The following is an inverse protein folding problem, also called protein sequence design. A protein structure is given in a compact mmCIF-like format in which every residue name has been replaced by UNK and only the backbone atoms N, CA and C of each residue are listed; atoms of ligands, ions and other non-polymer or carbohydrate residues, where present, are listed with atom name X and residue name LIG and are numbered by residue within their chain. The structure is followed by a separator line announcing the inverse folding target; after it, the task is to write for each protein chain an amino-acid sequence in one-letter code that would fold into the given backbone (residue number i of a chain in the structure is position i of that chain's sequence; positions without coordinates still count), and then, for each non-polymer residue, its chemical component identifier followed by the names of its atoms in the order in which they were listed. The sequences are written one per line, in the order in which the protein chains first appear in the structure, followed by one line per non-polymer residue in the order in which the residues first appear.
data_IF_133779438287
#
_entry.id   IF_133779438287
#
_cell.length_a   1.000
_cell.length_b   1.000
_cell.length_c   1.000
_cell.angle_alpha   90.00
_cell.angle_beta   90.00
_cell.angle_gamma   90.00
#
_symmetry.space_group_name_H-M   'P 1'
#
loop_
_entity.id
_entity.type
_entity.pdbx_description
1 polymer ?
#
# COMPACT_ATOMS: atom_id res chain seq x y z
N UNK A 1 -15.92 -50.21 19.56
CA UNK A 1 -14.80 -49.24 19.90
C UNK A 1 -13.74 -50.17 18.13
N UNK A 2 -13.86 -49.69 17.16
CA UNK A 2 -13.03 -49.68 15.95
C UNK A 2 -11.98 -48.84 15.71
N UNK A 3 -10.65 -49.92 15.93
CA UNK A 3 -9.54 -49.34 15.80
C UNK A 3 -9.15 -49.08 14.36
N UNK A 4 -8.89 -47.75 13.87
CA UNK A 4 -8.99 -47.33 12.67
C UNK A 4 -7.04 -48.32 12.29
N UNK A 5 -7.64 -48.87 11.31
CA UNK A 5 -6.26 -49.71 10.67
C UNK A 5 -4.38 -48.90 10.26
N UNK A 6 -4.07 -48.54 11.39
CA UNK A 6 -2.82 -47.91 10.86
C UNK A 6 -2.07 -47.73 9.66
N UNK A 7 -2.81 -48.93 8.62
CA UNK A 7 -2.68 -48.69 7.06
C UNK A 7 -3.26 -47.48 6.44
N UNK A 8 -4.52 -47.40 7.01
CA UNK A 8 -5.04 -46.79 6.00
C UNK A 8 -4.86 -44.99 6.60
N UNK A 9 -4.30 -44.61 7.94
CA UNK A 9 -3.80 -43.78 8.15
C UNK A 9 -2.62 -43.21 7.27
N UNK A 10 -2.15 -44.21 7.17
CA UNK A 10 -0.68 -43.89 6.70
C UNK A 10 -1.23 -43.63 5.18
N UNK A 11 -2.19 -44.34 4.90
CA UNK A 11 -2.45 -43.75 3.27
C UNK A 11 -2.94 -42.67 3.13
N UNK A 12 -3.21 -41.97 4.01
CA UNK A 12 -4.18 -40.41 4.39
C UNK A 12 -3.37 -39.63 4.45
N UNK A 13 -2.28 -40.00 5.12
CA UNK A 13 -1.07 -38.98 5.53
C UNK A 13 -0.21 -38.61 3.92
N UNK A 14 0.08 -39.77 3.66
CA UNK A 14 0.81 -39.96 2.26
C UNK A 14 -0.14 -39.16 1.06
N UNK A 15 -1.17 -39.22 1.32
CA UNK A 15 -2.25 -38.97 -0.27
C UNK A 15 -2.12 -37.25 0.15
N UNK A 16 -1.90 -36.75 1.28
CA UNK A 16 -1.75 -35.60 1.76
C UNK A 16 -0.54 -34.79 1.74
N UNK A 17 0.59 -35.88 1.85
CA UNK A 17 1.94 -35.20 0.99
C UNK A 17 1.90 -34.96 -0.45
N UNK A 18 1.21 -35.27 -1.10
CA UNK A 18 0.95 -35.76 -2.55
C UNK A 18 0.27 -34.28 -3.25
N UNK A 19 -0.68 -33.56 -2.32
CA UNK A 19 -1.47 -32.53 -2.96
C UNK A 19 -1.03 -31.87 -1.62
N UNK A 20 0.03 -30.74 -2.23
CA UNK A 20 -0.02 -29.39 -1.25
C UNK A 20 -1.45 -28.54 -1.48
N UNK A 21 -1.80 -28.41 -0.17
CA UNK A 21 -2.84 -27.54 0.42
C UNK A 21 -2.73 -26.68 -0.53
N UNK A 22 -3.66 -25.60 -1.59
CA UNK A 22 -3.74 -24.17 -2.03
C UNK A 22 -3.76 -23.43 -0.85
N UNK A 23 -3.03 -23.26 0.31
CA UNK A 23 -3.39 -22.52 1.55
C UNK A 23 -1.94 -21.80 1.53
N UNK A 24 -1.18 -21.84 1.14
CA UNK A 24 -0.04 -20.78 0.80
C UNK A 24 -0.35 -19.71 -0.22
N UNK A 25 -0.92 -18.95 -0.13
CA UNK A 25 -1.19 -17.73 -0.75
C UNK A 25 0.63 -17.21 -0.76
N UNK A 26 1.36 -17.24 -1.63
CA UNK A 26 2.41 -16.05 -2.30
C UNK A 26 1.54 -14.48 -2.36
N UNK A 27 2.34 -13.89 -0.83
CA UNK A 27 1.13 -12.23 -1.01
C UNK A 27 1.96 -12.41 -2.26
N UNK A 28 0.95 -11.56 -3.02
CA UNK A 28 1.33 -10.98 -4.34
C UNK A 28 0.53 -9.59 -4.38
N UNK A 29 1.95 -8.67 -4.60
CA UNK A 29 1.82 -6.93 -4.54
C UNK A 29 0.72 -6.79 -5.68
N UNK A 30 -0.11 -7.33 -6.48
CA UNK A 30 -1.21 -7.05 -7.16
C UNK A 30 -2.18 -6.04 -6.91
N UNK A 31 -2.30 -6.42 -5.84
CA UNK A 31 -3.35 -5.33 -4.91
C UNK A 31 -3.04 -3.67 -4.66
N UNK A 32 -1.68 -4.00 -4.17
CA UNK A 32 -0.59 -2.49 -4.06
C UNK A 32 -0.77 -2.40 -5.64
N UNK A 33 -0.03 -2.79 -6.41
CA UNK A 33 -0.10 -2.41 -7.78
C UNK A 33 -1.31 -1.63 -8.43
N UNK A 34 -2.89 -2.25 -8.03
CA UNK A 34 -3.68 -1.85 -8.47
C UNK A 34 -4.33 -0.29 -7.72
N UNK A 35 -4.02 -0.23 -6.75
CA UNK A 35 -4.59 1.02 -6.20
C UNK A 35 -2.86 1.85 -6.32
N UNK A 36 -1.40 1.54 -6.78
CA UNK A 36 -1.09 2.31 -7.09
C UNK A 36 -0.96 2.97 -8.47
N UNK A 37 -1.59 1.95 -9.36
CA UNK A 37 -1.46 2.54 -10.72
C UNK A 37 -2.69 3.43 -10.82
N UNK A 38 -3.79 3.60 -9.82
CA UNK A 38 -4.92 4.77 -9.85
C UNK A 38 -4.40 5.86 -9.50
N UNK A 39 -3.13 6.19 -8.92
CA UNK A 39 -2.74 7.14 -8.39
C UNK A 39 -1.51 7.71 -9.30
N UNK A 40 -0.52 6.88 -10.01
CA UNK A 40 0.50 6.95 -10.55
C UNK A 40 0.36 5.86 -11.85
N UNK A 41 -0.69 6.55 -13.00
CA UNK A 41 -0.66 5.77 -14.18
C UNK A 41 0.77 5.26 -14.77
N UNK A 42 0.56 4.46 -14.83
CA UNK A 42 1.72 3.88 -16.04
C UNK A 42 3.46 3.79 -15.01
N UNK A 43 3.72 4.15 -13.86
CA UNK A 43 4.39 3.99 -13.07
C UNK A 43 4.79 2.13 -12.65
N UNK A 44 5.94 1.92 -13.18
CA UNK A 44 6.59 0.34 -12.77
C UNK A 44 6.68 0.26 -11.73
N UNK A 45 6.27 1.16 -10.14
CA UNK A 45 7.51 1.32 -9.11
C UNK A 45 6.75 0.19 -8.16
N UNK A 46 6.12 -0.47 -8.34
CA UNK A 46 5.33 -1.80 -7.63
C UNK A 46 6.59 -3.41 -7.77
N UNK A 47 6.83 -3.55 -6.85
CA UNK A 47 7.53 -5.21 -7.32
C UNK A 47 6.65 -6.17 -7.75
N UNK A 48 6.67 -7.50 -7.86
CA UNK A 48 5.61 -8.59 -7.93
C UNK A 48 5.66 -9.23 -7.43
N UNK A 49 6.64 -9.59 -6.46
CA UNK A 49 6.56 -10.21 -5.15
C UNK A 49 7.32 -9.40 -3.60
N UNK A 50 6.56 -9.59 -2.58
CA UNK A 50 7.28 -9.00 -1.58
C UNK A 50 8.65 -9.38 -1.32
N UNK A 51 9.13 -7.91 -1.33
CA UNK A 51 10.59 -7.57 -0.99
C UNK A 51 10.73 -7.83 0.35
N UNK A 52 12.02 -7.97 0.67
CA UNK A 52 12.47 -7.22 2.44
C UNK A 52 12.49 -6.00 2.52
N UNK A 53 11.44 -5.78 3.54
CA UNK A 53 10.92 -4.51 3.99
C UNK A 53 12.50 -3.43 5.23
N UNK A 54 13.23 -4.23 5.34
CA UNK A 54 14.91 -3.90 6.44
C UNK A 54 15.43 -2.59 5.71
N UNK A 55 15.24 -2.26 4.14
CA UNK A 55 15.86 -1.11 3.40
C UNK A 55 14.92 0.11 3.61
N UNK A 56 13.83 -0.09 3.73
CA UNK A 56 12.68 1.46 4.36
C UNK A 56 13.05 2.19 5.07
N UNK A 57 12.90 3.22 4.72
CA UNK A 57 13.05 4.31 6.09
C UNK A 57 12.03 5.00 6.72
N UNK A 58 10.91 5.21 5.95
CA UNK A 58 9.73 5.61 6.32
C UNK A 58 8.41 4.75 6.56
N UNK A 59 8.34 3.75 5.88
CA UNK A 59 7.23 2.99 6.53
C UNK A 59 8.09 1.65 6.93
N UNK A 60 7.58 1.55 7.80
CA UNK A 60 8.30 0.81 8.80
C UNK A 60 7.24 -0.86 8.77
N UNK A 61 7.90 -1.87 8.36
CA UNK A 61 7.33 -2.85 8.31
C UNK A 61 8.04 -3.88 8.71
N UNK A 62 7.66 -4.82 9.61
CA UNK A 62 7.78 -6.68 10.13
C UNK A 62 7.81 -7.27 9.73
N UNK A 63 8.50 -7.78 8.47
CA UNK A 63 8.51 -8.69 7.99
C UNK A 63 8.54 -8.30 5.83
N UNK A 64 8.32 -9.10 5.39
CA UNK A 64 7.88 -9.11 3.84
C UNK A 64 6.81 -7.81 3.30
N UNK A 65 7.15 -6.80 2.65
CA UNK A 65 6.34 -6.32 2.17
C UNK A 65 6.12 -6.14 0.97
N UNK A 66 5.21 -5.64 -0.03
CA UNK A 66 5.35 -4.66 -1.31
C UNK A 66 5.90 -3.28 -1.71
N UNK A 67 6.71 -2.86 -0.83
CA UNK A 67 6.27 -1.56 -0.71
C UNK A 67 8.91 -1.79 -0.88
N UNK A 68 9.01 -1.18 -2.62
CA UNK A 68 10.21 -1.47 -2.53
C UNK A 68 11.23 0.45 -1.90
N UNK A 69 12.27 -0.02 -1.88
CA UNK A 69 12.91 1.32 -1.35
C UNK A 69 12.82 2.79 -2.35
N UNK A 70 12.59 1.66 -3.55
CA UNK A 70 12.82 2.60 -4.78
C UNK A 70 11.10 3.34 -4.93
N UNK A 71 10.32 2.57 -4.53
CA UNK A 71 9.14 3.00 -4.26
C UNK A 71 8.15 4.34 -3.34
N UNK A 72 9.20 3.75 -2.39
CA UNK A 72 9.24 4.49 -1.21
C UNK A 72 9.78 6.10 -1.31
N UNK A 73 10.97 5.92 -1.97
CA UNK A 73 11.57 7.65 -2.28
C UNK A 73 10.96 8.29 -3.48
N UNK A 74 10.23 7.35 -4.44
CA UNK A 74 9.29 8.23 -5.29
C UNK A 74 8.25 8.65 -5.00
N UNK A 75 7.55 7.94 -3.86
CA UNK A 75 6.13 8.13 -3.22
C UNK A 75 6.45 9.21 -1.82
N UNK A 76 7.93 9.52 -1.85
CA UNK A 76 8.09 10.59 -0.33
C UNK A 76 8.17 11.67 -1.04
N UNK A 77 8.98 11.94 -2.55
CA UNK A 77 8.63 13.34 -3.58
C UNK A 77 7.57 13.31 -4.14
N UNK A 78 6.54 12.55 -4.54
CA UNK A 78 5.23 12.62 -4.91
C UNK A 78 4.77 13.78 -3.68
N UNK A 79 4.50 12.73 -2.60
CA UNK A 79 3.75 13.47 -0.98
C UNK A 79 4.06 14.69 -0.82
N UNK A 80 5.80 15.16 -0.88
CA UNK A 80 6.06 16.35 -0.78
C UNK A 80 5.26 17.33 -1.36
N UNK A 81 5.71 17.15 -3.04
CA UNK A 81 4.54 17.98 -3.70
C UNK A 81 3.01 18.08 -3.69
N UNK A 82 2.76 16.97 -3.39
CA UNK A 82 0.82 17.09 -2.60
C UNK A 82 1.15 18.14 -1.91
N UNK A 83 1.54 17.95 -1.05
CA UNK A 83 1.34 18.80 -0.06
C UNK A 83 1.48 20.12 -0.20
N UNK A 84 2.35 20.08 -1.04
CA UNK A 84 2.85 21.96 -1.28
C UNK A 84 1.96 22.22 -1.87
N UNK A 85 1.80 21.26 -2.96
CA UNK A 85 0.56 22.24 -3.71
C UNK A 85 -1.11 22.59 -3.31
N UNK A 86 -1.40 21.55 -2.39
CA UNK A 86 -2.55 21.59 -1.07
C UNK A 86 -2.28 22.10 -0.31
N UNK A 87 -1.17 22.74 0.32
CA UNK A 87 -0.84 24.07 1.57
C UNK A 87 -0.94 25.46 0.41
N UNK A 88 -0.53 25.76 -0.61
CA UNK A 88 -0.66 26.48 -1.95
C UNK A 88 -2.24 27.03 -2.07
N UNK A 89 -2.90 26.06 -2.56
CA UNK A 89 -4.67 25.83 -2.59
C UNK A 89 -4.93 26.53 -1.34
N UNK A 90 -4.93 25.31 0.00
CA UNK A 90 -5.86 26.05 1.19
C UNK A 90 -5.31 27.46 1.20
N UNK A 91 -4.00 27.71 1.15
CA UNK A 91 -3.62 29.41 1.33
C UNK A 91 -4.07 30.13 0.46
N UNK A 92 -4.11 30.33 -0.51
CA UNK A 92 -4.80 30.92 -1.48
C UNK A 92 -6.19 31.25 -0.65
N UNK A 93 -7.25 29.72 -0.89
CA UNK A 93 -8.45 30.17 -0.37
C UNK A 93 -8.45 30.61 0.84
N UNK A 94 -8.17 30.76 1.69
CA UNK A 94 -8.26 31.35 3.06
C UNK A 94 -7.94 33.13 2.79
N UNK A 95 -6.86 33.24 1.87
CA UNK A 95 -6.08 34.44 1.73
C UNK A 95 -7.45 35.27 1.12
N UNK A 96 -8.56 34.37 0.47
CA UNK A 96 -9.50 35.18 -0.28
C UNK A 96 -10.82 35.91 0.60
N UNK A 97 -11.16 34.32 1.12
CA UNK A 97 -11.61 34.90 2.14
C UNK A 97 -11.31 36.11 2.99
N UNK A 98 -10.50 35.74 3.82
CA UNK A 98 -9.85 36.80 4.79
C UNK A 98 -10.08 38.44 3.98
N UNK A 99 -9.60 38.66 2.87
CA UNK A 99 -9.70 39.63 1.82
C UNK A 99 -11.21 40.10 1.67
N UNK A 100 -12.35 39.18 1.47
CA UNK A 100 -13.38 39.09 0.91
C UNK A 100 -14.23 39.85 2.48
N UNK A 101 -13.97 39.17 3.45
CA UNK A 101 -14.54 39.52 5.14
C UNK A 101 -13.80 41.58 4.86
N UNK A 102 -12.85 41.42 4.89
CA UNK A 102 -11.87 42.68 4.88
C UNK A 102 -12.73 43.40 4.23
N UNK A 103 -12.76 43.90 2.66
CA UNK A 103 -13.87 44.52 2.08
C UNK A 103 -15.25 44.55 2.95
N UNK A 104 -16.16 43.68 2.98
CA UNK A 104 -16.92 43.73 3.34
C UNK A 104 -17.17 44.74 4.77
N UNK A 105 -16.45 44.59 5.90
CA UNK A 105 -16.24 45.07 6.86
C UNK A 105 -15.75 46.88 6.84
N UNK A 106 -14.93 47.27 5.74
CA UNK A 106 -14.50 48.38 5.05
C UNK A 106 -15.39 49.00 4.47
N UNK A 107 -16.80 48.40 4.47
CA UNK A 107 -17.56 48.80 3.10
C UNK A 107 -17.38 49.59 1.73
N UNK A 108 -16.26 48.54 0.89
CA UNK A 108 -15.72 48.29 0.02
C UNK A 108 -16.26 47.39 -1.18
N UNK A 109 -17.33 46.80 -0.60
CA UNK A 109 -18.30 46.15 -1.29
C UNK A 109 -19.44 46.30 -1.72
#
# INVERSE_FOLDING_TARGET
MLAPSVRGALFLCAFLQLFPLPGGQVPTCQEVRTVFQSLHPGSKWVPETPVSGADLQVCQTKGPTCCSKKMEERYQVAARSNLESGLQVVSAQLKRLIIQNAAIFQGKQ
#
